data_IF_439090704240
#
_entry.id   IF_439090704240
#
_cell.length_a   1.000
_cell.length_b   1.000
_cell.length_c   1.000
_cell.angle_alpha   90.00
_cell.angle_beta   90.00
_cell.angle_gamma   90.00
#
_symmetry.space_group_name_H-M   'P 1'
#
loop_
_entity.id
_entity.type
_entity.pdbx_description
1 polymer ?
#
# COMPACT_ATOMS: atom_id res chain seq x y z
N UNK A 1 6.00 -14.87 -10.71
CA UNK A 1 6.89 -13.55 -10.82
C UNK A 1 5.60 -12.99 -9.89
N UNK A 2 6.26 -12.44 -8.88
CA UNK A 2 5.20 -11.67 -7.66
C UNK A 2 4.61 -10.43 -8.14
N UNK A 3 3.40 -10.56 -8.14
CA UNK A 3 2.31 -10.26 -9.24
C UNK A 3 2.06 -8.40 -7.92
N UNK A 4 3.08 -7.29 -8.37
CA UNK A 4 2.90 -5.95 -7.97
C UNK A 4 1.25 -5.93 -7.41
N UNK A 5 1.23 -5.72 -5.75
CA UNK A 5 0.04 -5.03 -5.68
C UNK A 5 0.56 -3.33 -4.73
N UNK A 6 -1.06 -3.24 -4.50
CA UNK A 6 -0.60 -1.78 -3.97
C UNK A 6 -1.66 -1.72 -2.83
N UNK A 7 -1.49 -0.95 -1.08
CA UNK A 7 -2.61 -0.57 -0.88
C UNK A 7 -3.23 0.54 -1.14
N UNK A 8 -4.57 0.05 -1.10
CA UNK A 8 -5.33 1.23 -1.82
C UNK A 8 -6.54 1.45 -0.56
N UNK A 9 -7.84 2.66 -0.72
CA UNK A 9 -8.71 2.76 0.29
C UNK A 9 -10.14 2.01 -0.75
N UNK A 10 -11.01 1.55 0.04
CA UNK A 10 -12.11 0.96 -0.54
C UNK A 10 -12.85 2.20 -1.31
N UNK A 11 -13.08 3.09 -1.14
CA UNK A 11 -13.31 4.42 -1.61
C UNK A 11 -12.69 5.21 -2.68
N UNK A 12 -11.15 5.16 -2.90
CA UNK A 12 -10.30 5.39 -3.67
C UNK A 12 -11.04 5.29 -5.08
N UNK A 13 -11.46 5.83 -6.24
CA UNK A 13 -11.69 5.81 -7.42
C UNK A 13 -10.80 5.27 -8.81
N UNK A 14 -9.47 5.64 -8.18
CA UNK A 14 -8.32 5.74 -9.02
C UNK A 14 -7.39 4.44 -8.58
N UNK A 15 -6.99 3.99 -9.85
CA UNK A 15 -5.89 3.16 -9.88
C UNK A 15 -4.72 3.68 -9.48
N UNK A 16 -3.94 3.14 -8.30
CA UNK A 16 -2.35 3.59 -7.73
C UNK A 16 -1.27 3.75 -9.32
N UNK A 17 -1.94 2.26 -9.83
CA UNK A 17 -0.57 2.18 -10.87
C UNK A 17 -0.69 3.13 -12.02
N UNK A 18 -1.44 3.39 -12.33
CA UNK A 18 -1.72 4.00 -13.68
C UNK A 18 -2.51 5.85 -13.84
N UNK A 19 -2.57 5.66 -12.38
CA UNK A 19 -3.70 7.16 -11.93
C UNK A 19 -3.00 7.50 -10.73
N UNK A 20 -1.55 7.46 -10.25
CA UNK A 20 -0.78 7.27 -9.38
C UNK A 20 -0.86 9.13 -8.96
N UNK A 21 -1.08 10.13 -9.40
CA UNK A 21 -1.38 10.87 -9.14
C UNK A 21 -2.53 11.98 -8.78
N UNK A 22 -3.81 10.98 -9.00
CA UNK A 22 -5.26 11.07 -8.85
C UNK A 22 -5.34 10.61 -7.68
N UNK A 23 -4.49 9.52 -7.38
CA UNK A 23 -4.96 8.39 -6.33
C UNK A 23 -4.10 9.05 -5.21
N UNK A 24 -3.06 9.53 -5.63
CA UNK A 24 -2.36 9.96 -3.78
C UNK A 24 -2.71 11.11 -3.31
N UNK A 25 -3.16 11.96 -4.43
CA UNK A 25 -4.00 13.41 -3.86
C UNK A 25 -5.38 12.89 -3.64
N UNK A 26 -6.16 11.84 -4.16
CA UNK A 26 -7.49 11.52 -2.81
C UNK A 26 -6.95 11.23 -2.04
N UNK A 27 -6.27 10.32 -1.62
CA UNK A 27 -5.42 9.56 -0.80
C UNK A 27 -4.96 10.84 0.45
N UNK A 28 -4.07 11.21 0.23
CA UNK A 28 -3.70 12.75 1.07
C UNK A 28 -4.95 13.03 1.42
N UNK A 29 -6.00 13.70 0.56
CA UNK A 29 -7.05 14.81 0.68
C UNK A 29 -8.25 14.08 1.54
N UNK A 30 -8.00 12.69 2.29
CA UNK A 30 -8.87 11.98 2.92
C UNK A 30 -8.40 11.92 4.56
N UNK A 31 -6.79 12.23 4.21
CA UNK A 31 -5.86 11.52 5.45
C UNK A 31 -5.54 10.61 5.52
N UNK A 32 -5.61 9.87 4.57
CA UNK A 32 -5.40 8.31 4.92
C UNK A 32 -3.83 7.77 4.74
N UNK A 33 -3.10 8.98 4.22
CA UNK A 33 -1.55 8.69 4.01
C UNK A 33 -1.27 7.18 4.38
N UNK A 34 -2.00 6.51 2.83
CA UNK A 34 -1.69 5.21 2.94
C UNK A 34 -0.29 4.82 2.10
N UNK A 35 0.58 5.40 1.89
CA UNK A 35 2.22 5.15 1.37
C UNK A 35 2.97 5.23 2.40
N UNK A 36 2.16 6.52 3.51
CA UNK A 36 3.54 6.80 4.53
C UNK A 36 2.81 5.68 6.17
N UNK A 37 1.66 4.98 5.82
CA UNK A 37 1.24 3.81 6.45
C UNK A 37 1.84 2.79 6.26
N UNK A 38 2.00 2.45 4.98
CA UNK A 38 2.65 1.23 4.76
C UNK A 38 4.24 1.62 5.00
N UNK A 39 4.79 2.40 4.52
CA UNK A 39 6.11 2.76 4.78
C UNK A 39 6.66 2.80 6.25
N UNK A 40 5.65 2.71 7.09
CA UNK A 40 5.82 2.19 8.69
C UNK A 40 5.68 0.77 8.71
N UNK A 41 5.46 0.04 7.89
CA UNK A 41 4.81 -1.16 8.53
C UNK A 41 5.82 -2.48 7.91
N UNK A 42 6.01 -1.71 6.64
CA UNK A 42 7.09 -2.10 5.66
C UNK A 42 8.35 -2.33 7.04
N UNK A 43 9.22 -3.62 6.22
CA UNK A 43 10.81 -3.75 6.86
C UNK A 43 11.69 -3.77 5.62
N UNK A 44 11.09 -3.06 4.38
CA UNK A 44 12.41 -3.34 3.89
C UNK A 44 13.61 -2.56 3.78
N UNK A 45 15.05 -3.21 2.85
CA UNK A 45 16.42 -2.67 3.32
C UNK A 45 16.97 -2.38 2.07
N UNK A 46 17.98 -2.01 2.20
CA UNK A 46 19.16 -2.02 1.38
C UNK A 46 19.69 -3.26 1.10
N UNK A 47 19.89 -4.15 2.64
CA UNK A 47 20.66 -6.06 2.42
C UNK A 47 19.48 -6.79 1.86
N UNK A 48 18.38 -5.88 1.87
CA UNK A 48 17.41 -7.30 0.77
C UNK A 48 17.49 -7.25 -0.88
N UNK A 49 17.43 -8.20 -1.38
CA UNK A 49 17.13 -8.29 -2.81
C UNK A 49 16.07 -7.50 -3.02
N UNK A 50 15.96 -7.16 -4.50
CA UNK A 50 14.22 -6.29 -4.48
C UNK A 50 13.13 -7.25 -4.46
N UNK A 51 13.27 -8.56 -4.74
CA UNK A 51 12.28 -9.21 -4.46
C UNK A 51 11.85 -9.87 -2.95
N UNK A 52 13.12 -9.91 -2.26
CA UNK A 52 12.39 -9.94 -0.84
C UNK A 52 11.77 -8.81 -0.36
N UNK A 53 12.74 -7.29 -0.93
CA UNK A 53 11.79 -6.26 -0.43
C UNK A 53 10.17 -6.04 -1.12
N UNK A 54 10.15 -6.25 -2.20
CA UNK A 54 8.52 -6.67 -2.64
C UNK A 54 8.03 -7.85 -1.96
N UNK A 55 8.31 -8.38 -1.28
CA UNK A 55 7.60 -9.22 -0.77
C UNK A 55 7.20 -8.93 1.00
N UNK A 56 8.06 -8.47 1.47
CA UNK A 56 7.88 -7.70 2.58
C UNK A 56 6.96 -6.39 2.51
N UNK A 57 6.61 -5.82 1.01
CA UNK A 57 6.02 -4.78 0.58
C UNK A 57 4.17 -5.48 0.75
N UNK A 58 4.34 -6.80 0.15
CA UNK A 58 3.16 -7.46 0.11
C UNK A 58 2.70 -7.94 1.41
N UNK A 59 3.62 -8.58 2.39
CA UNK A 59 3.27 -8.83 3.72
C UNK A 59 2.43 -7.38 4.39
N UNK A 60 3.22 -6.50 4.29
CA UNK A 60 2.98 -5.17 5.08
C UNK A 60 1.17 -4.66 4.36
N UNK A 61 1.30 -4.99 3.28
CA UNK A 61 -0.24 -4.62 2.74
C UNK A 61 -1.63 -5.42 3.26
N UNK A 62 -1.03 -7.34 3.28
CA UNK A 62 -1.95 -7.96 4.20
C UNK A 62 -2.31 -7.89 5.65
N UNK A 63 -0.71 -7.40 6.25
CA UNK A 63 -1.43 -7.13 7.50
C UNK A 63 -2.26 -5.85 7.85
N UNK A 64 -1.98 -4.31 7.31
CA UNK A 64 -2.75 -3.56 7.25
C UNK A 64 -4.11 -3.84 6.86
N UNK A 65 -4.67 -4.90 5.31
CA UNK A 65 -5.76 -5.09 5.33
C UNK A 65 -6.26 -6.07 6.54
N UNK A 66 -5.30 -6.92 6.85
CA UNK A 66 -5.61 -8.21 7.73
C UNK A 66 -6.28 -7.39 8.98
N UNK A 67 -5.54 -6.24 9.55
CA UNK A 67 -5.40 -6.08 11.12
C UNK A 67 -6.51 -4.46 11.18
N UNK A 68 -6.95 -4.05 9.86
CA UNK A 68 -8.11 -2.94 9.87
C UNK A 68 -10.06 -3.62 10.17
N UNK A 69 -10.00 -2.88 11.55
CA UNK A 69 -11.63 -3.14 11.70
C UNK A 69 -12.50 -2.16 11.04
N UNK A 70 -12.00 -1.57 10.56
CA UNK A 70 -12.76 -0.60 9.44
C UNK A 70 -13.37 -0.72 8.08
N UNK A 71 -12.62 -1.55 7.54
CA UNK A 71 -12.50 -2.44 6.10
C UNK A 71 -12.73 -1.12 5.11
N UNK A 72 -11.26 -0.15 5.45
CA UNK A 72 -11.04 0.80 4.66
C UNK A 72 -9.79 0.54 3.53
N UNK A 73 -9.20 -0.32 4.09
CA UNK A 73 -7.98 -0.74 3.54
C UNK A 73 -8.65 -2.07 2.31
N UNK A 74 -7.65 -1.72 1.14
CA UNK A 74 -7.50 -3.41 -0.02
C UNK A 74 -6.76 -3.44 -1.01
N UNK A 75 -5.91 -4.32 -1.53
CA UNK A 75 -4.97 -4.36 -2.15
C UNK A 75 -5.85 -4.65 -4.07
#
# INVERSE_FOLDING_TARGET
MAQSCALTTTDNPYDPFTQYDAWYRFDEGKGYHSCAYLARIARTSDQLSDAENEQELERAIDDIIKYDPLGIYKK
#
